data_IF_679870403969
#
_entry.id   IF_679870403969
#
_cell.length_a   1.000
_cell.length_b   1.000
_cell.length_c   1.000
_cell.angle_alpha   90.00
_cell.angle_beta   90.00
_cell.angle_gamma   90.00
#
_symmetry.space_group_name_H-M   'P 1'
#
loop_
_entity.id
_entity.type
_entity.pdbx_description
1 polymer ?
#
# COMPACT_ATOMS: atom_id res chain seq x y z
N UNK A 1 11.90 38.99 2.04
CA UNK A 1 13.57 38.28 1.66
C UNK A 1 14.19 37.05 2.05
N UNK A 2 13.92 36.82 4.11
CA UNK A 2 14.33 35.42 4.47
C UNK A 2 13.10 34.58 4.09
N UNK A 3 12.10 34.71 4.28
CA UNK A 3 11.13 33.79 3.95
C UNK A 3 10.53 33.45 1.93
N UNK A 4 10.81 33.98 1.54
CA UNK A 4 11.43 33.63 -0.31
C UNK A 4 12.42 33.02 -0.11
N UNK A 5 13.60 32.60 0.25
CA UNK A 5 14.70 32.11 0.42
C UNK A 5 14.02 30.46 0.66
N UNK A 6 13.29 30.33 2.03
CA UNK A 6 13.34 29.47 2.47
C UNK A 6 11.98 28.70 1.51
N UNK A 7 11.32 29.14 0.92
CA UNK A 7 9.91 28.49 -0.07
C UNK A 7 10.82 28.12 -1.32
N UNK A 8 11.99 28.77 -1.89
CA UNK A 8 12.20 28.53 -3.02
C UNK A 8 13.41 26.80 -2.73
N UNK A 9 14.28 27.13 -1.56
CA UNK A 9 14.88 25.99 -1.11
C UNK A 9 13.94 24.77 -0.54
N UNK A 10 12.97 24.60 -0.61
CA UNK A 10 11.98 23.55 -0.15
C UNK A 10 11.31 22.96 -1.23
N UNK A 11 11.29 24.08 -2.56
CA UNK A 11 10.60 23.72 -3.93
C UNK A 11 11.86 22.76 -4.55
N UNK A 12 13.26 22.78 -4.50
CA UNK A 12 14.37 22.22 -4.93
C UNK A 12 14.84 20.81 -4.33
N UNK A 13 14.21 21.32 -3.20
CA UNK A 13 14.68 19.62 -2.22
C UNK A 13 13.55 18.80 -2.64
N UNK A 14 12.22 18.95 -3.10
CA UNK A 14 11.15 18.10 -3.72
C UNK A 14 11.03 17.68 -5.07
N UNK A 15 12.00 18.40 -5.86
CA UNK A 15 12.03 18.42 -7.24
C UNK A 15 13.06 16.89 -7.01
N UNK A 16 13.97 17.09 -6.29
CA UNK A 16 15.37 16.24 -6.74
C UNK A 16 14.78 14.62 -6.16
N UNK A 17 13.99 14.70 -4.51
CA UNK A 17 13.65 13.46 -4.19
C UNK A 17 12.54 12.46 -5.64
N UNK A 18 12.07 13.14 -6.71
CA UNK A 18 11.32 12.10 -7.59
C UNK A 18 11.63 11.55 -9.09
N UNK A 19 13.36 11.95 -8.46
CA UNK A 19 14.57 11.58 -10.01
C UNK A 19 15.03 10.49 -9.56
N UNK A 20 15.37 9.34 -8.46
CA UNK A 20 16.43 8.30 -8.39
C UNK A 20 15.50 7.39 -8.24
N UNK A 21 15.34 6.37 -9.32
CA UNK A 21 14.93 5.32 -9.55
C UNK A 21 14.64 4.99 -11.04
N UNK A 22 16.04 4.76 -11.62
CA UNK A 22 16.51 4.01 -12.50
C UNK A 22 17.15 2.82 -11.75
N UNK A 23 16.52 1.35 -12.08
CA UNK A 23 17.02 0.27 -11.70
C UNK A 23 17.89 -0.06 -12.94
N UNK A 24 19.03 -0.46 -13.27
CA UNK A 24 19.63 -1.13 -14.22
C UNK A 24 19.48 -2.41 -14.30
N UNK A 25 18.29 -3.17 -14.93
CA UNK A 25 18.11 -4.37 -15.05
C UNK A 25 18.51 -5.00 -16.76
N UNK A 26 19.50 -5.26 -17.30
CA UNK A 26 20.02 -5.76 -18.14
C UNK A 26 20.07 -7.34 -18.12
N UNK A 27 18.39 -7.87 -18.43
CA UNK A 27 18.23 -9.30 -18.80
C UNK A 27 18.14 -9.76 -20.54
N UNK A 28 19.23 -10.35 -21.01
CA UNK A 28 19.29 -11.12 -22.10
C UNK A 28 17.79 -12.16 -22.49
N UNK A 29 17.89 -12.10 -23.64
CA UNK A 29 17.32 -12.87 -24.80
C UNK A 29 17.62 -14.32 -24.47
N UNK A 30 16.78 -15.92 -23.88
CA UNK A 30 16.68 -16.75 -24.36
C UNK A 30 15.59 -17.51 -23.96
N UNK A 31 14.73 -17.88 -24.98
CA UNK A 31 13.84 -19.02 -24.88
C UNK A 31 12.40 -19.24 -24.35
N UNK A 32 11.73 -19.95 -25.89
CA UNK A 32 10.52 -20.19 -26.00
C UNK A 32 9.94 -21.02 -24.91
N UNK A 33 8.86 -20.00 -24.48
CA UNK A 33 7.86 -20.52 -23.15
C UNK A 33 6.52 -20.79 -24.14
N UNK A 34 6.26 -22.24 -23.53
CA UNK A 34 5.25 -23.00 -23.67
C UNK A 34 3.60 -22.61 -23.49
N UNK A 35 2.55 -23.40 -24.51
CA UNK A 35 1.38 -22.78 -24.31
C UNK A 35 0.97 -22.59 -22.94
N UNK A 36 -0.15 -21.78 -22.60
CA UNK A 36 -1.05 -21.63 -21.81
C UNK A 36 -1.64 -22.74 -20.76
N UNK A 37 -1.06 -23.50 -20.06
CA UNK A 37 -1.62 -24.47 -19.41
C UNK A 37 -2.74 -24.22 -18.70
N UNK A 38 -4.04 -24.82 -18.75
CA UNK A 38 -5.93 -23.92 -18.47
C UNK A 38 -5.20 -23.88 -16.92
N UNK A 39 -4.84 -22.96 -15.88
CA UNK A 39 -5.38 -22.97 -14.71
C UNK A 39 -6.51 -23.61 -14.36
N UNK A 40 -6.14 -24.91 -13.53
CA UNK A 40 -8.01 -25.49 -13.41
C UNK A 40 -8.75 -24.51 -12.04
N UNK A 41 -9.87 -24.03 -12.28
CA UNK A 41 -10.36 -22.81 -11.43
C UNK A 41 -10.21 -23.66 -9.91
N UNK A 42 -9.34 -22.75 -9.20
CA UNK A 42 -9.26 -23.54 -7.83
C UNK A 42 -11.35 -23.32 -7.03
N UNK A 43 -11.85 -24.28 -6.55
CA UNK A 43 -12.91 -23.49 -5.88
C UNK A 43 -12.99 -22.61 -5.01
N UNK A 44 -13.48 -21.74 -4.99
CA UNK A 44 -13.84 -20.65 -4.17
C UNK A 44 -13.49 -21.00 -2.71
N UNK A 45 -12.08 -21.03 -1.80
CA UNK A 45 -12.16 -21.61 -0.66
C UNK A 45 -12.75 -20.45 0.42
N UNK A 46 -13.58 -20.98 1.49
CA UNK A 46 -14.60 -20.05 2.26
C UNK A 46 -13.58 -19.17 3.43
N UNK A 47 -13.67 -17.61 3.08
CA UNK A 47 -13.16 -17.06 3.19
C UNK A 47 -13.12 -16.74 5.00
N UNK A 48 -12.22 -17.33 5.94
CA UNK A 48 -13.10 -16.92 7.45
C UNK A 48 -12.47 -15.59 7.78
N UNK A 49 -13.26 -14.91 8.62
CA UNK A 49 -13.02 -13.88 9.20
C UNK A 49 -11.95 -13.58 10.52
N UNK A 50 -10.50 -13.53 10.21
CA UNK A 50 -9.89 -13.85 11.89
C UNK A 50 -10.99 -13.11 12.63
N UNK A 51 -10.62 -13.67 13.78
CA UNK A 51 -10.89 -13.32 15.15
C UNK A 51 -10.33 -11.82 15.32
N UNK A 52 -9.54 -11.71 15.17
CA UNK A 52 -8.58 -10.34 15.04
C UNK A 52 -9.43 -8.78 14.36
N UNK A 53 -10.08 -9.62 13.71
CA UNK A 53 -11.11 -8.37 12.37
C UNK A 53 -12.46 -8.36 13.42
N UNK A 54 -12.55 -8.97 14.64
CA UNK A 54 -13.96 -9.07 15.19
C UNK A 54 -13.98 -8.30 16.34
N UNK A 55 -13.48 -6.87 15.81
CA UNK A 55 -13.25 -5.70 16.44
C UNK A 55 -14.16 -4.20 16.18
N UNK A 56 -15.09 -3.78 16.74
CA UNK A 56 -15.40 -2.60 16.71
C UNK A 56 -14.52 -1.22 17.47
N UNK A 57 -14.60 -0.51 17.03
CA UNK A 57 -13.77 0.78 17.41
C UNK A 57 -14.28 2.19 17.08
N UNK A 58 -14.19 2.89 17.79
CA UNK A 58 -15.17 4.61 17.51
C UNK A 58 -13.60 5.40 17.14
N UNK A 59 -13.76 6.06 15.86
CA UNK A 59 -12.53 6.85 15.22
C UNK A 59 -12.91 8.30 15.72
N UNK A 60 -11.77 9.02 15.51
CA UNK A 60 -11.59 10.30 16.40
C UNK A 60 -12.32 11.20 15.58
N UNK A 61 -13.39 10.78 14.90
CA UNK A 61 -14.65 11.78 14.12
C UNK A 61 -15.67 10.71 15.04
N UNK A 62 -15.79 10.25 15.89
CA UNK A 62 -17.33 9.52 16.01
C UNK A 62 -17.36 8.72 15.63
N UNK A 63 -17.39 8.64 14.42
CA UNK A 63 -17.95 7.06 13.27
C UNK A 63 -17.26 5.95 14.03
N UNK A 64 -18.08 4.89 13.97
CA UNK A 64 -18.09 3.27 14.02
C UNK A 64 -16.92 2.95 13.24
N UNK A 65 -16.27 2.42 13.40
CA UNK A 65 -15.35 1.34 12.51
C UNK A 65 -15.51 -0.57 12.91
N UNK A 66 -15.68 -1.06 12.01
CA UNK A 66 -16.30 -2.45 12.06
C UNK A 66 -14.59 -3.51 11.40
N UNK A 67 -13.70 -4.28 12.25
CA UNK A 67 -12.85 -4.21 11.77
C UNK A 67 -12.99 -5.62 10.72
N UNK A 68 -14.51 -6.23 10.73
CA UNK A 68 -14.83 -7.15 9.58
C UNK A 68 -14.51 -6.43 8.56
N UNK A 69 -15.07 -5.24 8.28
CA UNK A 69 -15.34 -4.59 7.04
C UNK A 69 -14.20 -4.48 5.85
N UNK A 70 -12.82 -4.88 6.55
CA UNK A 70 -11.47 -4.60 5.86
C UNK A 70 -11.32 -6.48 5.44
N UNK A 71 -11.78 -7.46 6.02
CA UNK A 71 -11.80 -8.68 5.68
C UNK A 71 -11.07 -8.76 3.90
N UNK A 72 -9.94 -9.23 4.02
CA UNK A 72 -9.34 -9.57 3.00
C UNK A 72 -9.15 -8.66 1.87
N UNK A 73 -8.38 -7.52 2.73
CA UNK A 73 -8.01 -6.36 2.02
C UNK A 73 -6.61 -5.86 2.86
N UNK A 74 -5.64 -5.94 1.67
CA UNK A 74 -4.30 -4.99 2.40
C UNK A 74 -4.45 -3.98 3.49
N UNK A 75 -4.36 -4.06 4.90
CA UNK A 75 -4.65 -2.96 5.88
C UNK A 75 -3.43 -2.88 6.94
N UNK A 76 -2.96 -1.25 6.88
CA UNK A 76 -2.21 -1.39 8.20
C UNK A 76 -2.92 -0.62 9.07
N UNK A 77 -3.09 -1.14 10.16
CA UNK A 77 -3.34 -0.63 11.51
C UNK A 77 -2.46 0.44 12.17
N UNK A 78 -2.41 1.56 12.63
CA UNK A 78 -1.31 1.96 12.93
C UNK A 78 -2.29 3.01 14.32
N UNK A 79 -1.42 2.89 14.99
CA UNK A 79 -2.18 3.44 16.31
C UNK A 79 -1.19 4.31 17.07
N UNK A 80 -1.67 5.69 17.50
CA UNK A 80 -1.17 6.60 17.52
C UNK A 80 -1.69 7.99 18.88
N UNK A 81 -1.52 8.44 19.61
CA UNK A 81 -2.46 9.08 20.67
C UNK A 81 -1.37 10.52 20.98
N UNK A 82 -1.82 11.71 20.59
CA UNK A 82 -2.30 12.95 20.69
C UNK A 82 -2.09 13.47 22.16
N UNK A 83 -1.07 14.01 22.44
CA UNK A 83 -1.12 14.56 23.43
C UNK A 83 -1.65 16.09 24.07
#
# INVERSE_FOLDING_TARGET
MRRDVGIFVALTLLAAACTSGSHDTQVAEVGAVSEPSRASESEPVPYEIPVELEFTATLVGGELFDGTSVAGQDVLFWFWTPT
#
